data_IF_655758788463
#
_entry.id   IF_655758788463
#
_cell.length_a   1.000
_cell.length_b   1.000
_cell.length_c   1.000
_cell.angle_alpha   90.00
_cell.angle_beta   90.00
_cell.angle_gamma   90.00
#
_symmetry.space_group_name_H-M   'P 1'
#
loop_
_entity.id
_entity.type
_entity.pdbx_description
1 polymer ?
#
# COMPACT_ATOMS: atom_id res chain seq x y z
N UNK A 1 -15.18 3.34 9.68
CA UNK A 1 -14.76 1.88 9.27
C UNK A 1 -13.24 1.43 10.21
N UNK A 2 -13.58 0.48 11.52
CA UNK A 2 -12.33 -0.07 12.43
C UNK A 2 -12.04 -0.73 11.09
N UNK A 3 -11.05 -0.13 10.98
CA UNK A 3 -9.77 -1.19 9.55
C UNK A 3 -9.01 -1.58 10.30
N UNK A 4 -9.06 -2.95 10.42
CA UNK A 4 -8.41 -3.85 10.86
C UNK A 4 -6.67 -4.22 10.21
N UNK A 5 -6.57 -3.15 9.91
CA UNK A 5 -5.08 -3.72 8.85
C UNK A 5 -4.13 -3.68 9.99
N UNK A 6 -3.46 -5.05 10.09
CA UNK A 6 -2.30 -4.75 10.38
C UNK A 6 -1.42 -5.02 9.76
N UNK A 7 0.08 -4.39 9.77
CA UNK A 7 1.17 -3.44 9.17
C UNK A 7 2.54 -4.66 10.07
N UNK A 8 3.16 -5.46 9.06
CA UNK A 8 4.12 -5.56 10.09
C UNK A 8 5.39 -4.77 9.30
N UNK A 9 7.32 -4.49 9.89
CA UNK A 9 7.86 -4.41 8.62
C UNK A 9 8.42 -5.83 8.06
N UNK A 10 9.48 -5.34 7.09
CA UNK A 10 9.73 -7.01 6.63
C UNK A 10 10.75 -6.55 5.09
N UNK A 11 11.98 -7.04 5.18
CA UNK A 11 13.14 -6.71 4.22
C UNK A 11 13.05 -7.73 3.17
N UNK A 12 12.93 -7.06 2.17
CA UNK A 12 12.80 -7.84 1.21
C UNK A 12 13.50 -7.31 0.45
N UNK A 13 14.89 -7.95 -0.74
CA UNK A 13 15.25 -7.71 -1.61
C UNK A 13 16.62 -6.34 -0.97
N UNK A 14 16.87 -6.38 0.66
CA UNK A 14 17.76 -5.64 0.71
C UNK A 14 16.96 -4.25 1.42
N UNK A 15 15.90 -3.82 0.89
CA UNK A 15 15.16 -2.78 0.85
C UNK A 15 14.01 -3.46 2.34
N UNK A 16 13.54 -2.39 3.49
CA UNK A 16 12.61 -2.31 4.15
C UNK A 16 11.00 -1.75 3.73
N UNK A 17 10.11 -2.53 4.08
CA UNK A 17 8.59 -2.18 3.77
C UNK A 17 7.81 -2.53 4.83
N UNK A 18 6.73 -1.76 4.99
CA UNK A 18 5.58 -1.91 5.64
C UNK A 18 4.80 -2.72 4.69
N UNK A 19 4.76 -3.96 5.47
CA UNK A 19 3.68 -5.05 4.69
C UNK A 19 2.31 -4.86 5.31
N UNK A 20 1.43 -5.07 4.73
CA UNK A 20 -0.60 -5.34 5.33
C UNK A 20 -0.75 -7.37 5.23
N UNK A 21 -1.41 -7.38 6.14
CA UNK A 21 -1.68 -8.86 6.05
C UNK A 21 -2.46 -8.86 5.44
N UNK A 22 -3.57 -7.99 4.69
CA UNK A 22 -4.68 -8.37 3.71
C UNK A 22 -4.02 -8.47 2.69
N UNK A 23 -4.53 -9.17 1.52
CA UNK A 23 -4.36 -9.66 0.22
C UNK A 23 -4.35 -8.32 -0.49
N UNK A 24 -3.59 -8.48 -1.52
CA UNK A 24 -4.13 -7.15 -2.62
C UNK A 24 -3.44 -5.58 -2.13
N UNK A 25 -3.21 -5.68 -0.74
CA UNK A 25 -2.75 -4.04 -0.04
C UNK A 25 -1.39 -4.14 -0.73
N UNK A 26 -1.25 -3.21 -1.50
CA UNK A 26 0.14 -2.51 -1.59
C UNK A 26 1.45 -2.75 -0.78
N UNK A 27 2.31 -2.80 -0.70
CA UNK A 27 3.44 -2.66 0.35
C UNK A 27 3.87 -1.08 0.03
N UNK A 28 4.55 -0.32 1.35
CA UNK A 28 5.24 1.06 1.26
C UNK A 28 7.05 0.10 1.48
N UNK A 29 7.16 0.63 0.41
CA UNK A 29 8.65 1.20 0.46
C UNK A 29 9.23 2.50 1.84
N UNK A 30 10.18 2.01 2.64
CA UNK A 30 10.95 2.78 3.05
C UNK A 30 11.94 3.02 2.16
N UNK A 31 12.07 4.64 2.35
CA UNK A 31 13.14 4.83 1.28
C UNK A 31 14.33 5.43 2.25
N UNK A 32 16.02 5.63 2.02
CA UNK A 32 16.61 5.78 2.59
C UNK A 32 16.83 7.40 3.05
N UNK A 33 15.88 8.55 2.76
CA UNK A 33 15.39 9.48 2.33
C UNK A 33 14.40 10.24 3.82
N UNK A 34 13.93 8.80 3.76
CA UNK A 34 12.80 8.72 5.22
C UNK A 34 11.57 9.17 4.68
N UNK A 35 11.06 8.62 2.95
CA UNK A 35 10.04 8.39 2.59
C UNK A 35 9.26 7.39 2.57
N UNK A 36 7.75 7.45 2.30
CA UNK A 36 7.26 6.50 2.02
C UNK A 36 6.90 6.08 0.40
N UNK A 37 7.17 5.44 0.10
CA UNK A 37 6.86 5.24 -1.57
C UNK A 37 6.20 3.39 -2.08
N UNK A 38 5.00 4.25 -2.64
CA UNK A 38 4.14 2.81 -2.87
C UNK A 38 3.81 3.28 -4.48
N UNK A 39 2.75 2.58 -5.54
CA UNK A 39 2.25 2.65 -6.55
C UNK A 39 0.60 2.84 -6.22
N UNK A 40 0.71 3.76 -6.98
CA UNK A 40 -1.12 4.02 -6.95
C UNK A 40 -1.42 3.39 -7.88
N UNK A 41 -2.70 3.41 -8.14
CA UNK A 41 -3.97 2.34 -8.96
C UNK A 41 -3.49 2.16 -10.48
N UNK A 42 -2.74 3.48 -10.60
CA UNK A 42 -2.40 3.56 -12.05
C UNK A 42 -0.97 2.83 -12.72
N UNK A 43 -0.23 2.36 -11.49
CA UNK A 43 0.90 2.17 -11.28
C UNK A 43 1.93 2.97 -11.74
N UNK A 44 1.52 4.42 -11.08
CA UNK A 44 2.83 5.41 -10.56
C UNK A 44 3.38 4.89 -9.38
N UNK A 45 4.64 5.59 -9.18
CA UNK A 45 4.81 5.46 -7.79
C UNK A 45 4.64 6.91 -7.37
N UNK A 46 4.46 7.04 -6.27
CA UNK A 46 4.07 7.93 -5.51
C UNK A 46 4.63 8.20 -4.16
N UNK A 47 5.21 9.13 -3.47
CA UNK A 47 6.03 9.66 -2.41
C UNK A 47 5.55 10.23 -1.84
N UNK A 48 5.21 9.36 -0.13
CA UNK A 48 4.79 10.32 0.77
C UNK A 48 5.63 10.67 2.06
N UNK A 49 5.55 11.94 2.73
CA UNK A 49 7.08 12.58 3.75
C UNK A 49 5.72 11.59 5.09
N UNK A 50 4.62 11.69 5.39
CA UNK A 50 4.11 10.70 6.36
C UNK A 50 3.58 9.86 5.81
N UNK A 51 3.93 8.79 6.81
CA UNK A 51 3.32 6.74 6.87
C UNK A 51 2.04 7.33 6.70
N UNK A 52 1.35 7.80 7.55
CA UNK A 52 0.14 7.64 7.42
C UNK A 52 -0.74 8.47 6.12
N UNK A 53 -0.38 9.17 5.63
CA UNK A 53 -0.86 9.61 3.93
C UNK A 53 -0.37 8.09 2.96
N UNK A 54 0.58 7.83 3.18
CA UNK A 54 1.02 6.42 2.20
C UNK A 54 0.09 5.08 2.93
N UNK A 55 -0.02 5.20 4.22
CA UNK A 55 -1.35 4.11 4.53
C UNK A 55 -2.60 4.52 3.79
N UNK A 56 -3.03 5.55 3.90
CA UNK A 56 -4.22 5.97 3.57
C UNK A 56 -4.59 5.83 1.78
N UNK A 57 -3.47 6.30 0.88
CA UNK A 57 -3.51 5.57 -0.57
C UNK A 57 -3.14 3.90 -1.07
N UNK A 58 -2.43 3.65 0.36
CA UNK A 58 -2.66 1.85 0.00
C UNK A 58 -3.99 1.45 -0.13
N UNK A 59 -4.31 2.19 1.01
CA UNK A 59 -6.17 1.11 1.28
C UNK A 59 -6.64 1.28 0.29
N UNK A 60 -6.83 3.38 -0.31
CA UNK A 60 -7.32 3.84 -1.49
C UNK A 60 -7.01 2.52 -2.36
N UNK A 61 -5.94 2.25 -2.98
CA UNK A 61 -5.57 1.22 -4.23
C UNK A 61 -6.14 -0.12 -3.85
N UNK A 62 -6.28 -0.70 -2.77
CA UNK A 62 -6.65 -1.47 -2.45
C UNK A 62 -8.25 -1.84 -3.05
N UNK A 63 -9.12 -0.40 -2.08
CA UNK A 63 -10.46 -0.69 -2.76
C UNK A 63 -10.82 -0.44 -3.74
N UNK A 64 -10.11 0.37 -4.94
CA UNK A 64 -10.35 0.63 -6.50
C UNK A 64 -9.91 -1.01 -6.89
N UNK A 65 -8.83 -1.34 -6.69
CA UNK A 65 -8.76 -3.16 -6.93
C UNK A 65 -9.81 -3.89 -6.79
N UNK A 66 -10.73 -3.92 -5.47
CA UNK A 66 -11.61 -5.04 -5.25
C UNK A 66 -12.68 -4.32 -5.80
N UNK A 67 -13.20 -2.89 -6.53
CA UNK A 67 -13.92 -2.74 -6.98
C UNK A 67 -13.88 -3.21 -8.59
N UNK A 68 -13.22 -3.00 -9.47
CA UNK A 68 -12.20 -3.63 -10.31
C UNK A 68 -12.85 -4.92 -10.96
N UNK A 69 -12.25 -5.53 -9.82
CA UNK A 69 -12.18 -7.25 -9.84
C UNK A 69 -13.57 -7.80 -9.76
N UNK A 70 -14.61 -7.51 -8.14
CA UNK A 70 -16.00 -7.31 -8.56
C UNK A 70 -17.02 -6.91 -9.97
N UNK A 71 -15.99 -6.02 -10.68
CA UNK A 71 -17.27 -5.86 -12.18
C UNK A 71 -16.96 -7.08 -13.13
N UNK A 72 -15.92 -7.49 -12.88
CA UNK A 72 -15.53 -8.66 -14.04
C UNK A 72 -16.13 -10.64 -13.47
N UNK A 73 -16.99 -10.43 -12.37
CA UNK A 73 -17.68 -11.64 -11.88
C UNK A 73 -19.18 -11.28 -12.36
N UNK A 74 -19.68 -10.19 -12.76
CA UNK A 74 -21.07 -10.03 -13.01
C UNK A 74 -20.74 -9.87 -14.81
#
# INVERSE_FOLDING_TARGET
MKNNFKWHKEQIGGKWYSVCEHEHVPMIEHTKDGKYKLRNANGKAVLHEDYADAVKLALEVWEKFKKLNRTWED
#
